data_IF_913475501959
#
_entry.id   IF_913475501959
#
_cell.length_a   1.000
_cell.length_b   1.000
_cell.length_c   1.000
_cell.angle_alpha   90.00
_cell.angle_beta   90.00
_cell.angle_gamma   90.00
#
_symmetry.space_group_name_H-M   'P 1'
#
loop_
_entity.id
_entity.type
_entity.pdbx_description
1 polymer ?
#
# COMPACT_ATOMS: atom_id res chain seq x y z
N UNK A 1 23.05 -7.61 4.57
CA UNK A 1 23.49 -6.64 3.37
C UNK A 1 22.78 -5.23 3.26
N UNK A 2 23.66 -4.24 2.56
CA UNK A 2 23.27 -3.20 3.11
C UNK A 2 23.51 -2.02 1.11
N UNK A 3 22.65 -1.87 0.91
CA UNK A 3 22.92 -0.87 -0.16
C UNK A 3 22.34 0.86 0.11
N UNK A 4 22.79 1.41 -0.77
CA UNK A 4 22.35 2.48 -0.87
C UNK A 4 22.44 3.39 -2.39
N UNK A 5 21.79 4.22 -2.78
CA UNK A 5 21.53 5.28 -4.11
C UNK A 5 21.64 6.33 -3.82
N UNK A 6 22.00 7.38 -4.67
CA UNK A 6 22.06 9.09 -4.78
C UNK A 6 21.74 9.69 -5.68
N UNK A 7 20.63 10.37 -5.81
CA UNK A 7 20.62 11.05 -7.02
C UNK A 7 20.48 12.34 -6.37
N UNK A 8 21.18 13.42 -7.60
CA UNK A 8 21.68 14.25 -7.23
C UNK A 8 20.43 15.46 -7.62
N UNK A 9 19.79 15.79 -6.97
CA UNK A 9 18.38 16.78 -7.05
C UNK A 9 18.90 18.27 -6.30
N UNK A 10 19.87 19.10 -6.51
CA UNK A 10 19.48 20.13 -5.54
C UNK A 10 17.79 21.22 -5.36
N UNK A 11 17.92 21.49 -3.68
CA UNK A 11 16.98 22.47 -4.11
C UNK A 11 17.32 23.88 -4.64
N UNK A 12 16.49 25.07 -4.55
CA UNK A 12 14.89 24.95 -4.44
C UNK A 12 14.94 24.02 -5.67
N UNK A 13 13.62 23.09 -5.60
CA UNK A 13 13.10 22.23 -7.05
C UNK A 13 12.22 22.67 -7.22
N UNK A 14 11.95 22.44 -8.85
CA UNK A 14 10.64 23.62 -9.67
C UNK A 14 9.58 22.10 -10.17
N UNK A 15 8.74 23.00 -10.97
CA UNK A 15 7.36 21.79 -11.32
C UNK A 15 6.85 20.68 -10.34
N UNK A 16 6.99 19.48 -10.97
CA UNK A 16 6.32 18.15 -10.02
C UNK A 16 7.63 17.50 -8.91
N UNK A 17 9.25 18.26 -9.24
CA UNK A 17 9.97 17.75 -8.18
C UNK A 17 9.56 18.93 -7.21
N UNK A 18 9.27 19.79 -7.06
CA UNK A 18 8.72 20.74 -5.57
C UNK A 18 7.73 19.55 -4.66
N UNK A 19 6.97 18.54 -5.46
CA UNK A 19 6.53 17.31 -4.25
C UNK A 19 7.04 16.82 -3.49
N UNK A 20 8.81 16.71 -3.67
CA UNK A 20 9.55 16.07 -2.61
C UNK A 20 10.08 17.61 -1.88
N UNK A 21 9.92 18.34 -1.80
CA UNK A 21 10.04 19.44 -0.18
C UNK A 21 8.80 18.93 0.72
N UNK A 22 8.66 17.92 0.57
CA UNK A 22 7.57 17.72 2.20
C UNK A 22 8.72 18.01 3.22
N UNK A 23 8.14 17.70 4.61
CA UNK A 23 8.29 17.88 5.44
C UNK A 23 8.25 16.22 6.11
N UNK A 24 9.60 15.82 6.22
CA UNK A 24 10.47 14.71 6.55
C UNK A 24 9.32 13.89 7.80
N UNK A 25 8.94 12.64 7.90
CA UNK A 25 8.20 12.24 8.70
C UNK A 25 9.10 11.56 9.82
N UNK A 26 8.37 11.57 10.77
CA UNK A 26 9.19 11.00 12.29
C UNK A 26 8.97 9.37 11.88
N UNK A 27 10.33 8.43 11.86
CA UNK A 27 10.36 7.07 11.18
C UNK A 27 10.04 6.27 12.28
N UNK A 28 8.76 6.92 13.36
CA UNK A 28 8.57 5.96 14.48
C UNK A 28 6.83 5.24 14.33
N UNK A 29 7.11 3.84 14.15
CA UNK A 29 5.63 3.22 14.39
C UNK A 29 4.68 3.63 15.41
N UNK A 30 2.95 3.53 14.51
CA UNK A 30 2.42 4.39 15.25
C UNK A 30 1.76 3.25 16.47
N UNK A 31 1.33 4.01 17.17
CA UNK A 31 1.27 3.11 19.20
C UNK A 31 0.13 2.20 18.83
N UNK A 32 -0.60 2.07 17.40
CA UNK A 32 -1.85 1.40 17.54
C UNK A 32 -1.39 -0.09 17.12
N UNK A 33 -0.19 0.13 16.44
CA UNK A 33 0.25 -1.07 15.68
C UNK A 33 1.05 -2.54 16.65
N UNK A 34 0.71 -3.42 16.22
CA UNK A 34 0.58 -4.84 16.89
C UNK A 34 1.92 -5.24 16.05
N UNK A 35 2.55 -5.95 17.21
CA UNK A 35 3.61 -6.75 17.12
C UNK A 35 3.84 -8.19 15.41
N UNK A 36 2.50 -8.57 15.53
CA UNK A 36 2.26 -9.54 14.74
C UNK A 36 1.95 -9.51 12.62
N UNK A 37 2.02 -7.57 12.97
CA UNK A 37 2.30 -7.47 10.94
C UNK A 37 3.27 -8.09 10.47
N UNK A 38 3.34 -8.20 9.29
CA UNK A 38 4.51 -8.64 8.52
C UNK A 38 5.47 -7.51 7.83
N UNK A 39 4.40 -6.16 7.83
CA UNK A 39 5.44 -5.24 7.56
C UNK A 39 4.58 -3.60 8.05
N UNK A 40 5.98 -2.59 7.93
CA UNK A 40 5.08 -1.18 8.27
C UNK A 40 5.67 -0.59 7.62
N UNK A 41 5.15 0.42 7.08
CA UNK A 41 5.70 1.68 6.56
C UNK A 41 5.19 3.05 6.55
N UNK A 42 6.06 4.00 6.03
CA UNK A 42 5.21 5.56 6.85
C UNK A 42 6.04 6.29 5.42
N UNK A 43 4.97 6.91 5.19
CA UNK A 43 5.41 8.07 4.49
C UNK A 43 4.65 9.50 4.55
N UNK A 44 5.80 10.35 4.11
CA UNK A 44 5.71 11.70 4.30
C UNK A 44 5.14 12.47 3.21
N UNK A 45 3.74 12.79 3.05
CA UNK A 45 3.15 13.15 1.61
C UNK A 45 2.04 13.65 2.25
N UNK A 46 1.77 15.33 1.78
CA UNK A 46 0.97 16.49 1.71
C UNK A 46 -0.07 16.18 0.21
N UNK A 47 -0.71 15.40 0.22
CA UNK A 47 -2.11 14.81 -0.39
C UNK A 47 -2.57 16.21 -1.35
N UNK A 48 -2.69 17.23 -0.16
CA UNK A 48 -2.86 18.64 -1.40
C UNK A 48 -2.44 19.32 -1.86
N UNK A 49 -0.72 19.18 -1.15
CA UNK A 49 0.11 19.76 -2.79
C UNK A 49 0.66 18.94 -3.48
N UNK A 50 0.45 17.51 -3.59
CA UNK A 50 0.23 16.83 -5.17
C UNK A 50 -0.66 16.77 -6.03
N UNK A 51 -1.95 17.12 -5.47
CA UNK A 51 -3.34 17.78 -6.49
C UNK A 51 -2.77 19.34 -6.59
N UNK A 52 -1.87 19.62 -6.43
CA UNK A 52 -2.03 20.92 -6.33
C UNK A 52 -1.29 21.58 -7.83
N UNK A 53 0.00 20.27 -7.80
CA UNK A 53 1.17 20.06 -8.56
C UNK A 53 0.56 19.06 -9.64
N UNK A 54 -0.04 18.39 -9.54
CA UNK A 54 -0.83 17.36 -10.41
C UNK A 54 -1.62 18.22 -11.58
N UNK A 55 -2.70 19.18 -10.20
CA UNK A 55 -3.55 20.04 -11.53
C UNK A 55 -2.81 20.92 -12.25
N UNK A 56 -1.94 21.82 -11.93
CA UNK A 56 -1.12 22.45 -12.40
C UNK A 56 -0.51 22.22 -13.83
N UNK A 57 -0.05 20.70 -13.47
CA UNK A 57 0.86 20.09 -15.13
C UNK A 57 -0.40 19.43 -16.07
N UNK A 58 -1.29 19.40 -15.58
CA UNK A 58 -2.64 18.70 -16.56
C UNK A 58 -3.15 20.44 -17.43
N UNK A 59 -2.84 21.04 -16.23
CA UNK A 59 -3.71 22.36 -17.21
C UNK A 59 -2.68 23.08 -17.93
N UNK A 60 -1.18 22.68 -17.83
CA UNK A 60 -0.32 23.45 -18.77
C UNK A 60 -0.33 22.61 -20.12
N UNK A 61 -0.83 21.21 -19.69
CA UNK A 61 -0.76 20.26 -21.02
C UNK A 61 -2.12 20.10 -21.94
N UNK A 62 -2.98 20.54 -21.32
CA UNK A 62 -4.25 20.39 -21.71
C UNK A 62 -4.90 21.68 -22.25
N UNK A 63 -4.54 22.90 -21.62
CA UNK A 63 -4.81 24.34 -21.52
C UNK A 63 -6.38 24.60 -21.34
N UNK A 64 -6.95 25.38 -22.27
CA UNK A 64 -8.48 25.59 -21.65
C UNK A 64 -9.71 24.79 -21.82
N UNK A 65 -9.63 23.23 -21.90
CA UNK A 65 -9.79 22.29 -21.59
C UNK A 65 -10.49 21.57 -21.05
N UNK A 66 -8.89 21.08 -19.79
CA UNK A 66 -8.41 21.11 -18.51
C UNK A 66 -8.82 21.87 -18.12
N UNK A 67 -8.93 23.08 -17.75
CA UNK A 67 -9.44 23.94 -17.22
C UNK A 67 -10.68 23.65 -16.30
N UNK A 68 -11.04 23.67 -17.75
CA UNK A 68 -12.97 23.73 -17.71
C UNK A 68 -13.58 22.25 -17.20
N UNK A 69 -13.13 21.55 -17.41
CA UNK A 69 -12.74 20.05 -16.53
C UNK A 69 -12.42 20.01 -15.15
N UNK A 70 -11.59 20.87 -14.53
CA UNK A 70 -11.14 21.17 -13.13
C UNK A 70 -12.35 21.91 -12.28
N UNK A 71 -12.40 23.00 -13.10
CA UNK A 71 -13.58 24.05 -12.48
C UNK A 71 -15.02 23.18 -12.28
N UNK A 72 -15.32 22.39 -13.50
CA UNK A 72 -16.59 21.37 -13.54
C UNK A 72 -16.67 20.45 -11.83
N UNK A 73 -15.10 19.98 -11.81
CA UNK A 73 -15.39 18.33 -11.00
C UNK A 73 -14.67 19.55 -9.67
N UNK A 74 -13.98 20.17 -9.39
CA UNK A 74 -13.77 21.07 -8.24
C UNK A 74 -14.67 22.00 -7.35
N UNK A 75 -16.09 22.20 -8.58
CA UNK A 75 -17.36 22.84 -8.26
C UNK A 75 -18.24 21.77 -8.14
N UNK A 76 -18.36 20.77 -8.62
CA UNK A 76 -19.08 19.77 -8.46
C UNK A 76 -18.95 19.17 -6.67
N UNK A 77 -17.70 19.06 -6.13
CA UNK A 77 -17.17 18.38 -4.97
C UNK A 77 -17.16 19.65 -3.72
N UNK A 78 -16.98 20.83 -4.52
CA UNK A 78 -17.07 21.91 -3.26
C UNK A 78 -18.51 22.11 -3.10
N UNK A 79 -19.52 21.51 -4.02
CA UNK A 79 -21.37 21.71 -3.59
C UNK A 79 -21.71 20.67 -2.60
N UNK A 80 -20.79 19.34 -3.25
CA UNK A 80 -21.60 17.92 -2.69
C UNK A 80 -20.81 18.19 -0.82
N UNK A 81 -19.51 18.19 -1.03
CA UNK A 81 -18.58 18.59 0.65
C UNK A 81 -18.21 20.05 1.49
N UNK A 82 -18.67 20.76 0.42
CA UNK A 82 -18.83 22.23 1.17
C UNK A 82 -16.99 22.22 1.22
N UNK A 83 -16.10 21.78 0.72
CA UNK A 83 -14.64 21.46 0.18
C UNK A 83 -14.52 20.98 -0.60
N UNK A 84 -13.19 21.94 -1.20
CA UNK A 84 -12.62 21.49 -2.71
C UNK A 84 -11.91 20.40 -2.52
N UNK A 85 -11.62 19.63 -3.85
CA UNK A 85 -10.66 18.60 -3.61
C UNK A 85 -9.11 18.16 -3.04
N UNK A 86 -8.91 19.49 -2.94
CA UNK A 86 -7.26 19.92 -2.40
C UNK A 86 -7.57 19.97 -0.79
N UNK A 87 -8.39 20.78 -0.51
CA UNK A 87 -8.88 20.47 1.30
C UNK A 87 -9.00 19.27 1.49
N UNK A 88 -9.82 18.46 0.74
CA UNK A 88 -10.38 16.97 0.97
C UNK A 88 -9.29 16.37 1.14
N UNK A 89 -8.19 16.42 -0.21
CA UNK A 89 -7.02 15.51 0.76
C UNK A 89 -5.87 16.10 1.77
N UNK A 90 -5.77 17.37 1.56
CA UNK A 90 -4.81 17.81 2.98
C UNK A 90 -5.80 17.24 4.28
N UNK A 91 -7.18 17.07 4.49
CA UNK A 91 -7.68 16.75 5.48
C UNK A 91 -7.73 15.07 5.92
N UNK A 92 -7.18 14.43 5.10
CA UNK A 92 -6.10 13.29 5.22
C UNK A 92 -4.69 13.16 6.42
N UNK A 93 -4.15 14.66 6.02
CA UNK A 93 -2.82 14.72 7.26
C UNK A 93 -2.01 14.37 6.12
N UNK A 94 -0.66 14.69 6.51
CA UNK A 94 0.80 14.74 5.73
C UNK A 94 1.18 12.99 5.68
N UNK A 95 0.89 12.13 6.64
CA UNK A 95 1.45 10.70 7.64
C UNK A 95 0.51 9.54 6.68
N UNK A 96 1.07 8.75 6.08
CA UNK A 96 -0.10 7.43 5.22
C UNK A 96 1.14 6.97 5.56
N UNK A 97 0.42 5.95 6.58
CA UNK A 97 0.67 4.96 6.84
C UNK A 97 0.76 3.27 6.30
N UNK A 98 1.25 2.21 5.64
CA UNK A 98 0.65 1.32 5.33
C UNK A 98 1.24 -0.13 6.29
N UNK A 99 0.66 -1.03 6.60
CA UNK A 99 0.87 -1.80 6.88
C UNK A 99 0.40 -3.09 6.35
N UNK A 100 0.89 -4.51 6.42
CA UNK A 100 1.00 -5.13 5.56
C UNK A 100 0.74 -6.90 6.29
N UNK A 101 -0.09 -7.93 5.75
CA UNK A 101 -0.20 -8.61 7.03
C UNK A 101 0.43 -10.02 6.35
N UNK A 102 0.83 -11.54 6.85
CA UNK A 102 0.99 -12.62 6.46
C UNK A 102 -0.30 -12.88 5.35
N UNK A 103 -0.06 -13.53 3.98
CA UNK A 103 -1.42 -14.28 3.47
C UNK A 103 -2.22 -15.26 4.24
N UNK A 104 -3.22 -15.44 3.61
CA UNK A 104 -3.95 -16.66 4.89
C UNK A 104 -3.87 -17.94 3.91
N UNK A 105 -3.09 -18.97 4.19
CA UNK A 105 -3.44 -20.33 4.12
C UNK A 105 -4.65 -20.64 3.71
N UNK A 106 -4.38 -21.25 2.09
CA UNK A 106 -5.67 -21.96 1.56
C UNK A 106 -6.56 -20.60 0.31
N UNK A 107 -5.90 -19.33 0.36
CA UNK A 107 -6.60 -18.55 -0.08
C UNK A 107 -6.29 -18.31 -1.97
N UNK A 108 -7.03 -19.63 -2.62
CA UNK A 108 -6.72 -19.58 -3.50
C UNK A 108 -7.77 -18.75 -4.38
N UNK A 109 -8.69 -18.08 -3.77
CA UNK A 109 -9.87 -17.03 -4.24
C UNK A 109 -8.69 -15.90 -3.85
N UNK A 110 -7.84 -15.41 -2.87
CA UNK A 110 -7.08 -13.97 -2.77
C UNK A 110 -6.36 -13.65 -4.17
N UNK A 111 -5.52 -15.39 -4.73
CA UNK A 111 -4.76 -15.16 -5.96
C UNK A 111 -5.58 -14.83 -7.01
N UNK A 112 -6.93 -15.12 -7.54
CA UNK A 112 -7.22 -15.53 -8.39
C UNK A 112 -7.47 -13.76 -8.75
N UNK A 113 -7.82 -13.52 -7.48
CA UNK A 113 -8.36 -11.68 -6.96
C UNK A 113 -7.06 -10.84 -7.27
N UNK A 114 -6.19 -11.71 -7.22
CA UNK A 114 -4.83 -10.52 -7.65
C UNK A 114 -4.27 -10.55 -9.16
N UNK A 115 -4.87 -11.73 -9.48
CA UNK A 115 -4.51 -11.94 -11.51
C UNK A 115 -5.66 -10.54 -12.28
N UNK A 116 -7.40 -10.79 -11.41
CA UNK A 116 -7.88 -9.13 -11.93
C UNK A 116 -7.66 -7.83 -11.62
N UNK A 117 -7.08 -8.09 -10.48
CA UNK A 117 -6.47 -6.61 -10.29
C UNK A 117 -5.21 -6.38 -9.48
N UNK A 118 -3.75 -6.54 -10.46
CA UNK A 118 -2.41 -6.72 -9.65
C UNK A 118 -2.43 -5.20 -8.07
N UNK A 119 -2.09 -5.86 -6.78
CA UNK A 119 -1.61 -5.15 -5.96
C UNK A 119 -3.13 -5.42 -5.01
N UNK A 120 -4.16 -5.99 -5.46
CA UNK A 120 -5.48 -5.90 -4.34
C UNK A 120 -5.13 -7.34 -3.63
N UNK A 121 -4.52 -8.48 -4.03
CA UNK A 121 -4.41 -9.24 -3.16
C UNK A 121 -3.48 -9.56 -2.42
N UNK A 122 -2.79 -8.27 -1.54
CA UNK A 122 -2.26 -8.01 -0.99
C UNK A 122 -3.00 -7.92 0.11
N UNK A 123 -2.65 -8.47 1.55
CA UNK A 123 -3.66 -8.36 2.69
C UNK A 123 -2.40 -7.25 3.30
N UNK A 124 -3.19 -5.60 3.15
CA UNK A 124 -2.96 -4.73 3.36
C UNK A 124 -3.78 -3.81 3.74
N UNK A 125 -3.43 -2.50 4.37
CA UNK A 125 -4.11 -1.40 5.45
C UNK A 125 -3.38 -0.24 4.85
N UNK A 126 -4.19 0.50 4.35
CA UNK A 126 -3.70 2.23 3.88
C UNK A 126 -4.31 2.91 5.17
N UNK A 127 -3.17 3.24 6.46
CA UNK A 127 -4.28 4.70 6.96
C UNK A 127 -4.13 5.73 7.05
N UNK A 128 -4.42 6.55 7.09
CA UNK A 128 -4.19 8.23 7.41
C UNK A 128 -4.51 8.91 9.08
N UNK A 129 -4.00 9.12 9.12
CA UNK A 129 -4.73 10.23 10.83
C UNK A 129 -4.83 11.44 10.05
N UNK A 130 -6.21 11.50 10.34
CA UNK A 130 -7.27 12.39 9.73
C UNK A 130 -6.79 13.92 10.66
N UNK A 131 -6.90 15.11 9.57
CA UNK A 131 -6.54 16.38 10.52
C UNK A 131 -8.16 17.23 10.07
N UNK A 132 -9.10 16.77 9.51
CA UNK A 132 -10.14 17.67 9.66
C UNK A 132 -11.20 16.20 9.60
N UNK A 133 -11.52 16.15 10.60
CA UNK A 133 -12.73 15.07 10.58
C UNK A 133 -13.97 15.54 10.03
N UNK A 134 -14.37 16.81 10.42
CA UNK A 134 -15.43 16.62 9.86
C UNK A 134 -15.86 17.02 8.36
N UNK A 135 -14.38 17.05 7.49
CA UNK A 135 -14.27 16.81 5.84
C UNK A 135 -14.62 15.34 5.89
N UNK A 136 -14.12 14.33 6.90
CA UNK A 136 -13.96 13.44 6.56
C UNK A 136 -15.35 12.81 6.68
N UNK A 137 -15.70 13.13 7.76
CA UNK A 137 -17.72 12.31 7.96
C UNK A 137 -18.23 12.92 7.12
N UNK A 138 -18.36 14.21 5.90
CA UNK A 138 -18.95 14.47 5.40
C UNK A 138 -18.69 13.53 4.09
N UNK A 139 -17.48 13.47 3.38
CA UNK A 139 -16.73 12.66 2.78
C UNK A 139 -17.49 11.27 2.68
N UNK A 140 -17.76 10.77 4.09
CA UNK A 140 -18.13 9.05 4.44
C UNK A 140 -19.85 9.24 4.33
N UNK A 141 -20.12 10.15 4.82
CA UNK A 141 -21.54 10.48 4.43
C UNK A 141 -21.71 10.31 2.70
N UNK A 142 -21.08 10.75 2.03
CA UNK A 142 -21.45 10.94 0.28
C UNK A 142 -21.02 9.54 -0.30
N UNK A 143 -20.09 8.87 0.55
CA UNK A 143 -20.23 7.29 -0.12
C UNK A 143 -21.17 6.73 0.08
N UNK A 144 -21.52 6.48 1.61
CA UNK A 144 -22.74 5.95 1.98
C UNK A 144 -23.99 6.36 1.09
N UNK A 145 -24.34 7.34 0.64
CA UNK A 145 -25.94 7.77 0.35
C UNK A 145 -25.32 7.25 -1.14
N UNK A 146 -24.33 7.18 -1.80
CA UNK A 146 -23.64 6.20 -3.06
C UNK A 146 -23.69 4.90 -3.19
N UNK A 147 -23.53 4.48 -2.26
CA UNK A 147 -23.46 2.53 -1.58
C UNK A 147 -24.57 1.76 -2.35
N UNK A 148 -26.05 2.40 -1.81
CA UNK A 148 -27.54 1.73 -2.52
C UNK A 148 -27.64 1.33 -4.33
N UNK A 149 -27.20 2.66 -4.86
CA UNK A 149 -27.26 2.27 -5.96
C UNK A 149 -26.07 1.16 -6.94
N UNK A 150 -25.04 0.97 -6.03
CA UNK A 150 -24.29 -0.11 -6.63
C UNK A 150 -24.59 -1.22 -7.04
N UNK A 151 -26.10 -1.66 -6.91
CA UNK A 151 -26.47 -3.09 -7.33
C UNK A 151 -25.65 -3.67 -5.77
N UNK A 152 -25.53 -3.73 -4.85
CA UNK A 152 -24.66 -4.58 -3.98
C UNK A 152 -23.21 -4.76 -3.80
N UNK A 153 -22.64 -4.12 -4.60
CA UNK A 153 -21.44 -4.05 -4.94
C UNK A 153 -20.76 -3.09 -3.76
N UNK A 154 -21.48 -1.93 -3.17
CA UNK A 154 -20.57 -1.79 -2.25
C UNK A 154 -22.18 -1.86 -0.31
N UNK A 155 -21.64 -2.20 0.36
CA UNK A 155 -22.16 -2.38 1.86
C UNK A 155 -21.60 -1.28 2.93
N UNK A 156 -22.81 -0.24 3.06
CA UNK A 156 -22.39 0.28 3.96
C UNK A 156 -22.20 -0.53 5.37
N UNK A 157 -21.16 -0.05 6.35
CA UNK A 157 -20.55 -0.80 7.45
C UNK A 157 -20.62 0.03 8.61
N UNK A 158 -21.33 -0.76 9.75
CA UNK A 158 -20.74 0.02 10.88
C UNK A 158 -19.90 -1.04 11.92
N UNK A 159 -18.59 -0.81 12.07
CA UNK A 159 -17.92 -1.55 13.59
C UNK A 159 -17.15 -1.10 13.67
N UNK A 160 -16.81 -1.91 15.22
CA UNK A 160 -15.70 -0.99 16.02
C UNK A 160 -15.63 0.00 16.03
N UNK A 161 -17.08 0.91 16.13
CA UNK A 161 -16.83 2.45 15.80
C UNK A 161 -15.92 3.57 15.22
N UNK A 162 -16.18 2.32 14.15
CA UNK A 162 -15.70 2.96 12.66
C UNK A 162 -17.48 3.11 12.15
N UNK A 163 -17.12 3.92 10.64
CA UNK A 163 -18.57 4.20 9.65
C UNK A 163 -18.04 3.90 8.34
N UNK A 164 -18.44 3.30 7.32
CA UNK A 164 -18.06 3.09 6.48
C UNK A 164 -18.24 2.14 5.19
N UNK A 165 -17.47 1.51 3.83
CA UNK A 165 -18.68 0.96 2.96
C UNK A 165 -17.16 -0.50 3.07
N UNK A 166 -18.25 -1.69 3.06
CA UNK A 166 -17.32 -2.86 2.32
C UNK A 166 -17.19 -2.58 0.95
N UNK A 167 -16.38 -3.02 0.31
CA UNK A 167 -16.15 -3.23 -1.37
C UNK A 167 -15.89 -4.71 -1.95
N UNK A 168 -17.04 -4.95 -2.69
CA UNK A 168 -16.85 -6.46 -3.01
C UNK A 168 -17.58 -6.61 -4.15
N UNK A 169 -16.31 -6.48 -5.54
CA UNK A 169 -16.65 -6.99 -6.69
C UNK A 169 -17.08 -7.91 -6.65
N UNK A 170 -18.09 -8.16 -7.83
CA UNK A 170 -18.92 -9.70 -8.27
C UNK A 170 -17.94 -10.43 -8.85
N UNK A 171 -17.67 -11.79 -8.43
CA UNK A 171 -17.22 -12.74 -9.01
C UNK A 171 -15.45 -12.95 -8.58
N UNK A 172 -14.72 -11.58 -8.02
CA UNK A 172 -13.45 -11.05 -8.27
C UNK A 172 -12.99 -11.98 -6.53
N UNK A 173 -13.85 -12.22 -5.49
CA UNK A 173 -13.82 -12.80 -4.21
C UNK A 173 -12.61 -11.14 -3.60
N UNK A 174 -12.40 -10.52 -3.89
CA UNK A 174 -12.09 -9.13 -3.48
C UNK A 174 -12.46 -8.41 -2.52
N UNK A 175 -11.92 -7.97 -0.93
CA UNK A 175 -12.59 -7.68 0.15
C UNK A 175 -12.03 -6.51 -0.02
N UNK A 176 -12.52 -4.77 -0.26
CA UNK A 176 -11.96 -3.67 0.05
C UNK A 176 -12.68 -2.96 1.09
N UNK A 177 -12.26 -2.41 1.93
CA UNK A 177 -13.40 -1.49 2.87
C UNK A 177 -12.48 -0.20 3.47
N UNK A 178 -13.38 0.88 2.97
CA UNK A 178 -12.87 1.90 3.11
C UNK A 178 -13.93 2.87 4.64
N UNK A 179 -13.01 3.05 5.62
CA UNK A 179 -13.79 3.08 6.80
C UNK A 179 -13.33 4.05 7.72
N UNK A 180 -13.91 5.24 8.22
CA UNK A 180 -13.64 6.38 9.17
C UNK A 180 -14.28 5.88 10.62
N UNK A 181 -13.02 6.45 11.33
CA UNK A 181 -13.64 6.59 12.91
C UNK A 181 -11.90 7.11 13.84
N UNK A 182 -12.52 7.13 14.85
CA UNK A 182 -11.66 7.46 15.96
C UNK A 182 -9.97 8.34 15.67
N UNK A 183 -10.49 9.31 14.71
CA UNK A 183 -9.77 10.06 14.07
C UNK A 183 -9.11 9.61 12.57
N UNK A 184 -8.87 8.14 12.31
CA UNK A 184 -8.41 7.53 11.54
C UNK A 184 -9.44 7.20 9.56
N UNK A 185 -8.57 7.26 8.79
CA UNK A 185 -9.13 6.62 7.82
C UNK A 185 -8.67 5.43 7.39
N UNK A 186 -9.34 4.78 6.97
CA UNK A 186 -8.48 3.17 6.55
C UNK A 186 -8.98 2.96 5.59
N UNK A 187 -8.20 2.37 4.78
CA UNK A 187 -8.50 1.65 3.33
C UNK A 187 -7.56 0.63 3.84
N UNK A 188 -8.42 -1.02 3.50
CA UNK A 188 -8.40 -2.03 4.03
C UNK A 188 -8.44 -2.87 3.02
N UNK A 189 -7.50 -4.09 2.21
CA UNK A 189 -7.49 -4.89 1.26
C UNK A 189 -6.93 -6.30 2.01
N UNK A 190 -8.02 -7.28 1.57
CA UNK A 190 -7.91 -9.03 2.04
C UNK A 190 -8.67 -9.10 2.68
N UNK A 191 -8.96 -10.47 3.48
CA UNK A 191 -9.83 -11.04 4.45
C UNK A 191 -9.19 -10.01 5.25
N UNK A 192 -10.49 -9.79 6.56
CA UNK A 192 -10.13 -9.86 7.95
C UNK A 192 -9.14 -8.47 8.04
N UNK A 193 -8.60 -7.75 6.83
CA UNK A 193 -7.50 -6.30 7.64
C UNK A 193 -8.28 -5.31 7.97
N UNK A 194 -9.73 -4.89 7.52
CA UNK A 194 -9.97 -4.18 7.82
C UNK A 194 -10.45 -4.03 9.64
N UNK A 195 -10.93 -5.47 9.92
CA UNK A 195 -11.23 -5.87 11.04
C UNK A 195 -10.00 -5.89 12.34
N UNK A 196 -9.06 -6.58 11.40
CA UNK A 196 -7.79 -6.57 12.29
C UNK A 196 -7.16 -4.95 12.99
N UNK A 197 -7.10 -4.23 11.90
CA UNK A 197 -6.55 -2.94 11.90
C UNK A 197 -7.50 -1.78 12.77
N UNK A 198 -9.17 -1.48 12.53
CA UNK A 198 -9.87 -1.73 13.37
C UNK A 198 -9.57 -1.91 14.77
N UNK A 199 -9.60 -3.08 14.97
CA UNK A 199 -9.41 -3.58 16.34
C UNK A 199 -7.97 -3.28 16.97
N UNK A 200 -6.85 -2.83 16.06
CA UNK A 200 -5.68 -2.49 16.63
C UNK A 200 -5.71 -0.77 16.82
N UNK A 201 -6.38 0.20 16.24
CA UNK A 201 -6.74 1.20 16.59
C UNK A 201 -7.85 1.55 17.89
N UNK A 202 -9.12 0.59 17.92
CA UNK A 202 -9.60 0.46 19.11
C UNK A 202 -8.69 0.07 20.12
N UNK A 203 -8.44 -0.63 20.32
CA UNK A 203 -7.78 -1.51 21.32
C UNK A 203 -6.19 -1.34 21.20
N UNK A 204 -5.32 0.09 20.95
CA UNK A 204 -4.26 -0.66 20.90
C UNK A 204 -3.27 -1.80 21.89
N UNK A 205 -2.39 -2.10 21.16
CA UNK A 205 -1.53 -3.45 21.91
C UNK A 205 -0.46 -2.36 22.84
N UNK A 206 0.03 -3.29 24.00
CA UNK A 206 0.62 -2.83 24.74
C UNK A 206 2.04 -3.56 25.54
N UNK A 207 2.89 -3.56 25.80
CA UNK A 207 4.23 -4.34 26.17
C UNK A 207 4.60 -5.06 24.86
N UNK A 208 4.87 -6.42 24.98
CA UNK A 208 5.47 -7.28 24.29
C UNK A 208 4.59 -7.45 22.66
N UNK A 209 3.25 -7.21 23.04
CA UNK A 209 2.63 -7.05 21.79
C UNK A 209 2.56 -5.73 20.94
N UNK A 210 3.16 -4.65 21.18
CA UNK A 210 3.27 -3.62 20.51
C UNK A 210 4.49 -3.92 19.47
N UNK A 211 4.24 -3.33 18.38
CA UNK A 211 5.17 -3.46 17.42
C UNK A 211 6.77 -2.39 17.49
N UNK A 212 6.20 -1.51 18.43
CA UNK A 212 7.10 -0.57 19.00
C UNK A 212 8.42 -1.71 19.71
N UNK A 213 7.94 -2.48 20.60
CA UNK A 213 8.81 -2.85 21.15
C UNK A 213 9.20 -4.61 20.18
N UNK A 214 8.43 -4.86 19.18
CA UNK A 214 8.69 -6.23 18.56
C UNK A 214 9.97 -6.39 17.94
N UNK A 215 10.91 -7.63 18.51
CA UNK A 215 12.11 -7.75 17.89
C UNK A 215 12.55 -7.88 16.31
N UNK A 216 11.18 -7.61 15.44
CA UNK A 216 11.47 -7.13 14.16
C UNK A 216 12.02 -5.47 14.05
N UNK A 217 11.16 -4.84 14.47
CA UNK A 217 11.63 -3.53 14.77
C UNK A 217 12.66 -3.46 15.56
N UNK A 218 13.38 -3.84 16.58
CA UNK A 218 14.74 -3.80 17.24
C UNK A 218 16.01 -4.30 16.37
N UNK A 219 15.37 -5.39 15.49
CA UNK A 219 16.53 -5.76 14.42
C UNK A 219 16.63 -5.02 13.34
N UNK A 220 15.42 -4.41 12.71
CA UNK A 220 15.50 -3.38 11.85
C UNK A 220 16.71 -2.03 11.95
N UNK A 221 16.22 -1.79 13.60
CA UNK A 221 16.82 -0.19 13.96
C UNK A 221 18.31 -0.99 14.03
N UNK A 222 18.74 -2.34 14.54
CA UNK A 222 20.50 -2.45 14.12
C UNK A 222 21.10 -2.16 13.41
N UNK A 223 20.00 -2.43 11.84
CA UNK A 223 20.38 -2.71 10.34
C UNK A 223 20.89 -1.42 9.92
N UNK A 224 19.24 -0.42 10.27
CA UNK A 224 19.26 0.97 9.89
C UNK A 224 18.83 1.96 11.01
N UNK A 225 19.92 2.45 11.65
CA UNK A 225 18.67 3.77 12.72
C UNK A 225 17.77 4.02 11.89
N UNK A 226 16.63 4.38 12.21
CA UNK A 226 15.45 5.36 11.93
C UNK A 226 16.17 6.43 11.90
N UNK A 227 15.69 7.83 10.98
CA UNK A 227 15.64 9.20 11.10
C UNK A 227 14.77 9.75 10.37
N UNK A 228 14.05 11.02 10.58
CA UNK A 228 13.12 11.59 10.24
C UNK A 228 12.95 11.63 8.32
N UNK A 229 12.52 10.74 7.50
CA UNK A 229 12.74 10.67 6.06
C UNK A 229 11.30 11.24 5.47
N UNK A 230 11.55 10.80 4.07
CA UNK A 230 10.53 11.31 3.28
C UNK A 230 9.49 10.16 3.24
N UNK A 231 10.07 8.62 3.30
CA UNK A 231 9.64 7.47 3.82
C UNK A 231 10.28 6.56 4.40
N UNK A 232 9.98 5.12 5.10
CA UNK A 232 10.54 4.61 5.85
C UNK A 232 9.92 3.12 6.00
N UNK A 233 10.28 2.57 6.21
CA UNK A 233 10.02 0.63 6.25
C UNK A 233 10.40 0.28 7.11
N UNK A 234 9.73 -1.23 7.45
CA UNK A 234 10.17 -2.63 7.65
C UNK A 234 9.27 -3.34 7.88
N UNK A 235 10.27 -4.68 7.35
CA UNK A 235 9.34 -5.64 6.71
C UNK A 235 10.07 -6.78 7.40
N UNK A 236 9.33 -8.28 7.52
CA UNK A 236 9.98 -9.23 7.83
C UNK A 236 10.09 -10.21 6.41
N UNK A 237 10.99 -10.61 5.92
CA UNK A 237 11.17 -10.84 4.75
C UNK A 237 11.24 -12.43 5.03
N UNK A 238 11.48 -13.11 6.23
CA UNK A 238 11.33 -14.38 6.73
C UNK A 238 9.78 -14.85 6.48
N UNK A 239 8.55 -14.29 5.94
CA UNK A 239 7.01 -14.47 6.31
C UNK A 239 7.15 -13.83 4.94
N UNK A 240 7.71 -13.29 4.13
CA UNK A 240 7.47 -13.27 2.60
C UNK A 240 7.79 -13.75 1.71
N UNK A 241 8.84 -15.00 1.82
CA UNK A 241 9.25 -15.79 0.95
C UNK A 241 8.83 -16.35 0.48
N UNK A 242 7.99 -17.43 1.39
CA UNK A 242 7.19 -18.38 1.28
C UNK A 242 6.11 -18.10 0.12
N UNK A 243 5.39 -17.10 -0.08
CA UNK A 243 4.50 -17.01 -0.89
C UNK A 243 5.56 -16.57 -2.12
N UNK A 244 6.58 -15.61 -1.71
CA UNK A 244 7.07 -14.93 -3.06
C UNK A 244 7.29 -16.35 -3.81
N UNK A 245 7.60 -17.33 -3.20
CA UNK A 245 8.19 -18.77 -3.81
C UNK A 245 6.89 -19.56 -4.62
N UNK A 246 6.06 -19.55 -3.69
CA UNK A 246 4.52 -19.88 -4.23
C UNK A 246 3.71 -18.77 -5.79
N UNK A 247 4.31 -17.92 -5.63
CA UNK A 247 3.32 -16.82 -6.17
C UNK A 247 4.89 -17.15 -7.63
N UNK A 248 6.18 -17.26 -7.95
CA UNK A 248 7.35 -17.69 -9.16
C UNK A 248 6.63 -18.92 -9.13
N UNK A 249 6.57 -20.08 -7.95
CA UNK A 249 5.96 -21.29 -8.96
C UNK A 249 4.79 -21.42 -9.45
N UNK A 250 3.44 -20.25 -9.27
CA UNK A 250 2.50 -20.58 -10.00
C UNK A 250 2.47 -19.82 -11.20
N UNK A 251 3.57 -18.71 -11.45
CA UNK A 251 3.55 -17.94 -12.48
C UNK A 251 4.54 -19.54 -13.56
N UNK A 252 5.08 -19.97 -12.82
CA UNK A 252 6.08 -20.90 -14.02
C UNK A 252 4.93 -22.07 -14.45
N UNK A 253 4.08 -22.78 -13.39
CA UNK A 253 3.04 -23.47 -13.98
C UNK A 253 1.89 -23.40 -14.94
N UNK A 254 1.22 -21.58 -15.02
CA UNK A 254 0.06 -20.84 -15.33
C UNK A 254 0.95 -20.40 -16.83
N UNK A 255 0.87 -21.73 -17.70
CA UNK A 255 1.20 -21.07 -19.19
C UNK A 255 0.34 -19.36 -19.36
N UNK A 256 -1.26 -19.40 -19.00
CA UNK A 256 -2.04 -18.51 -19.11
C UNK A 256 -1.55 -17.35 -18.42
N UNK A 257 -0.59 -17.44 -17.20
CA UNK A 257 -0.26 -16.50 -16.79
C UNK A 257 0.36 -14.95 -17.24
N UNK A 258 0.79 -15.84 -18.08
CA UNK A 258 2.10 -14.59 -19.43
C UNK A 258 1.05 -14.51 -20.61
N UNK A 259 -0.38 -14.53 -20.64
CA UNK A 259 -1.51 -14.06 -21.48
C UNK A 259 -1.92 -13.05 -20.75
N UNK A 260 -2.14 -12.81 -19.68
CA UNK A 260 -2.89 -12.27 -18.59
C UNK A 260 -2.16 -10.74 -18.67
N UNK A 261 -0.83 -10.77 -19.28
CA UNK A 261 -0.27 -9.54 -19.60
C UNK A 261 -0.51 -8.37 -20.67
N UNK A 262 -1.12 -6.98 -19.99
CA UNK A 262 -1.60 -6.59 -21.37
C UNK A 262 -0.99 -5.81 -22.40
N UNK A 263 -1.22 -6.00 -23.18
CA UNK A 263 -0.77 -5.63 -24.78
C UNK A 263 -0.04 -7.21 -25.41
N UNK A 264 -0.04 -8.10 -25.39
CA UNK A 264 -0.11 -9.52 -25.84
C UNK A 264 -0.85 -9.63 -26.72
N UNK A 265 -1.03 -9.95 -27.92
CA UNK A 265 -2.44 -10.61 -28.05
C UNK A 265 -3.04 -11.84 -27.80
N UNK A 266 -3.97 -11.84 -27.67
CA UNK A 266 -4.79 -12.91 -26.84
C UNK A 266 -4.99 -14.49 -27.90
N UNK A 267 -4.08 -14.65 -28.35
CA UNK A 267 -3.94 -15.88 -29.51
C UNK A 267 -4.40 -17.05 -28.18
N UNK A 268 -4.80 -18.50 -28.92
CA UNK A 268 -5.05 -19.34 -28.05
C UNK A 268 -3.87 -19.76 -26.67
N UNK A 269 -4.13 -20.16 -25.83
CA UNK A 269 -3.05 -20.57 -25.25
C UNK A 269 -1.63 -21.70 -26.04
N UNK A 270 -0.63 -21.02 -26.22
CA UNK A 270 0.29 -22.12 -27.08
C UNK A 270 0.57 -23.19 -26.14
N UNK A 271 0.06 -24.37 -26.43
CA UNK A 271 0.73 -25.77 -25.77
C UNK A 271 2.00 -25.65 -25.78
N UNK A 272 2.36 -25.59 -24.38
CA UNK A 272 3.89 -25.83 -23.96
C UNK A 272 4.37 -27.15 -25.04
N UNK A 273 5.07 -26.91 -25.34
CA UNK A 273 5.67 -28.48 -25.98
C UNK A 273 6.58 -29.03 -24.81
N UNK A 274 6.73 -30.55 -25.35
CA UNK A 274 7.37 -31.21 -24.16
C UNK A 274 8.49 -30.52 -23.60
N UNK A 275 8.95 -30.19 -24.32
CA UNK A 275 10.80 -29.02 -23.88
C UNK A 275 10.75 -27.98 -22.85
N UNK A 276 9.63 -27.24 -23.47
CA UNK A 276 8.99 -25.92 -22.88
C UNK A 276 8.65 -26.69 -21.17
N UNK A 277 7.97 -27.50 -21.26
CA UNK A 277 7.01 -27.98 -20.20
C UNK A 277 8.44 -28.53 -19.22
N UNK A 278 9.23 -29.56 -19.69
CA UNK A 278 10.10 -30.28 -18.72
C UNK A 278 11.07 -28.77 -18.63
N UNK A 279 11.13 -27.67 -19.39
CA UNK A 279 12.09 -26.33 -18.81
C UNK A 279 11.54 -26.09 -17.42
N UNK A 280 10.32 -26.03 -18.03
CA UNK A 280 9.43 -25.00 -16.55
C UNK A 280 9.48 -25.94 -15.37
N UNK A 281 9.43 -26.86 -15.72
CA UNK A 281 9.57 -27.72 -14.21
C UNK A 281 11.12 -28.02 -13.48
N UNK A 282 12.00 -27.80 -14.21
CA UNK A 282 13.58 -27.81 -14.14
C UNK A 282 13.73 -26.62 -13.17
N UNK A 283 13.11 -25.69 -14.02
CA UNK A 283 13.34 -23.92 -13.17
C UNK A 283 12.16 -23.96 -12.03
N UNK A 284 11.06 -24.63 -11.92
CA UNK A 284 10.55 -25.12 -10.51
C UNK A 284 11.25 -25.47 -9.72
N UNK A 285 12.09 -26.38 -9.82
CA UNK A 285 13.16 -27.83 -9.20
C UNK A 285 14.06 -26.98 -8.56
N UNK A 286 14.64 -25.68 -9.26
CA UNK A 286 15.70 -24.70 -9.09
C UNK A 286 15.25 -23.83 -7.57
N UNK A 287 14.11 -23.99 -7.60
CA UNK A 287 13.61 -22.80 -6.91
C UNK A 287 13.79 -23.50 -4.92
N UNK A 288 14.28 -22.80 -4.27
CA UNK A 288 14.58 -23.20 -2.94
C UNK A 288 13.02 -23.52 -2.21
N UNK A 289 13.42 -24.58 -1.56
CA UNK A 289 12.51 -24.96 -1.04
C UNK A 289 12.07 -24.52 0.34
N UNK A 290 11.17 -24.27 1.00
CA UNK A 290 10.08 -23.41 1.89
C UNK A 290 11.34 -23.56 3.06
N UNK A 291 11.60 -24.66 3.24
CA UNK A 291 12.85 -24.64 4.70
C UNK A 291 14.10 -24.65 4.29
N UNK A 292 14.46 -24.56 2.98
CA UNK A 292 16.19 -23.90 2.88
C UNK A 292 15.57 -22.18 2.65
N UNK A 293 14.21 -21.63 2.24
CA UNK A 293 14.49 -20.18 2.68
C UNK A 293 13.93 -19.63 4.13
N UNK A 294 13.59 -20.78 4.97
CA UNK A 294 13.63 -20.20 6.39
C UNK A 294 14.95 -19.80 6.71
N UNK A 295 15.08 -18.54 7.64
CA UNK A 295 16.16 -17.97 8.22
C UNK A 295 16.84 -17.51 7.21
N UNK A 296 16.90 -17.50 6.15
CA UNK A 296 17.77 -16.96 4.89
C UNK A 296 17.57 -15.35 4.58
N UNK A 297 16.60 -14.71 4.97
CA UNK A 297 16.06 -13.68 4.72
C UNK A 297 15.37 -12.87 6.67
N UNK A 298 15.90 -12.18 7.25
CA UNK A 298 15.32 -11.68 8.50
C UNK A 298 14.42 -10.07 8.03
N UNK A 299 14.79 -9.43 8.69
CA UNK A 299 13.95 -8.14 9.04
C UNK A 299 14.92 -7.52 7.59
N UNK A 300 13.99 -6.52 7.43
CA UNK A 300 14.33 -6.21 5.96
C UNK A 300 14.18 -4.23 6.42
N UNK A 301 14.41 -3.03 6.09
CA UNK A 301 14.42 -1.68 6.71
C UNK A 301 14.85 -0.96 5.71
N UNK A 302 14.25 0.31 5.17
CA UNK A 302 14.26 1.00 4.32
C UNK A 302 14.49 2.74 4.26
N UNK A 303 14.82 3.24 3.88
CA UNK A 303 14.68 4.83 3.94
C UNK A 303 14.95 5.61 2.82
N UNK A 304 13.93 6.82 2.98
CA UNK A 304 14.11 7.24 1.73
C UNK A 304 14.09 9.01 2.19
N UNK A 305 15.53 9.89 2.13
CA UNK A 305 16.25 11.24 2.51
C UNK A 305 15.87 11.99 0.96
N UNK A 306 14.91 13.15 1.48
CA UNK A 306 15.17 14.12 1.05
C UNK A 306 16.00 15.37 1.56
N UNK A 307 17.16 15.91 0.61
CA UNK A 307 17.63 16.53 1.72
C UNK A 307 18.13 18.22 -0.07
N UNK A 308 18.83 19.16 0.93
CA UNK A 308 19.33 20.27 -0.18
C UNK A 308 20.05 19.57 -1.25
N UNK A 309 20.61 18.52 -1.53
CA UNK A 309 21.29 18.23 -2.45
C UNK A 309 20.92 16.90 -3.37
N UNK A 310 20.08 16.50 -2.78
CA UNK A 310 19.04 15.26 -3.73
C UNK A 310 18.13 14.52 -2.72
N UNK A 311 18.34 13.38 -3.38
CA UNK A 311 17.22 12.18 -2.79
C UNK A 311 18.45 10.92 -2.59
N UNK A 312 18.26 10.59 -1.19
CA UNK A 312 19.01 9.44 -1.09
C UNK A 312 18.16 8.48 -0.58
N UNK A 313 18.92 7.16 -1.05
CA UNK A 313 17.89 6.06 -1.04
C UNK A 313 19.19 4.70 0.25
N UNK A 314 18.37 4.22 1.10
CA UNK A 314 18.91 3.22 2.49
C UNK A 314 18.57 2.38 2.41
N UNK A 315 18.83 1.38 2.43
CA UNK A 315 18.05 -0.42 2.34
C UNK A 315 19.06 -1.15 3.36
N UNK A 316 18.78 -2.16 3.94
CA UNK A 316 19.52 -2.90 5.00
C UNK A 316 18.53 -4.15 4.87
N UNK A 317 19.17 -5.36 4.89
CA UNK A 317 18.37 -6.33 5.08
C UNK A 317 19.54 -7.70 5.85
N UNK A 318 18.67 -8.06 6.97
CA UNK A 318 19.38 -9.12 7.98
C UNK A 318 19.29 -10.56 6.67
N UNK A 319 20.42 -11.31 6.38
CA UNK A 319 21.25 -12.37 6.21
C UNK A 319 20.96 -13.03 6.91
N UNK A 320 20.83 -14.55 6.59
CA UNK A 320 21.87 -16.09 7.56
C UNK A 320 22.97 -15.91 7.70
N UNK A 321 23.78 -15.97 8.71
CA UNK A 321 25.14 -16.09 9.03
C UNK A 321 25.46 -17.17 8.15
N UNK A 322 26.46 -16.59 7.70
CA UNK A 322 27.53 -17.77 6.55
C UNK A 322 27.95 -19.30 7.12
#
# INVERSE_FOLDING_TARGET
MREGWFVSLPSPRSGIWTLLEQTPVAAEPPAWLAANVAGFSVMGLDLGKVYAAAKELALQMGGPQAQQVFAQLEGQVQIQLQAGPRELLAALGNQISTVSFPPKKGGAADLAAAEAIPGLAERAAIVWQVRDPAICARLMQLIQAIAPSTQGMMRVANEQGFTGVRIEPPGTGVKVGLFYGKGYLLLGMGTEVCETVMAMISSPPQGNAAFSASPLLARAKTLLPPEPAFSYSVSDLSRALPDLRETITQLLQAPQAFQAIPGLPAEAPPQLDPQQAALMEKLTQLLPTAEELEGMLGASTSLMLINSQGIIGRSATELAPP
#
